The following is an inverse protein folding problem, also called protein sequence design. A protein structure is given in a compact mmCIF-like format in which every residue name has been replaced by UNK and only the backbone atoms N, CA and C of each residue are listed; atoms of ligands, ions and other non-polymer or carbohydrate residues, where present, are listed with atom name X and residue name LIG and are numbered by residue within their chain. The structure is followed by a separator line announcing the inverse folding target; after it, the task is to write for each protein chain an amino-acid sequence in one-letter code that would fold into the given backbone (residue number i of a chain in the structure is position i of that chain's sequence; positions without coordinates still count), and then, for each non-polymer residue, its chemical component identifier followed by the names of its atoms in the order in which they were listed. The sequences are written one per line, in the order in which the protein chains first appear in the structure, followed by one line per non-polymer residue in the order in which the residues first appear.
data_IF_617945800158
#
_entry.id   IF_617945800158
#
_cell.length_a   1.000
_cell.length_b   1.000
_cell.length_c   1.000
_cell.angle_alpha   90.00
_cell.angle_beta   90.00
_cell.angle_gamma   90.00
#
_symmetry.space_group_name_H-M   'P 1'
#
loop_
_entity.id
_entity.type
_entity.pdbx_description
1 polymer ?
#
# COMPACT_ATOMS: atom_id res chain seq x y z
N UNK A 1 1.38 -6.72 5.59
CA UNK A 1 1.11 -4.94 4.66
C UNK A 1 -0.09 -5.19 3.55
N UNK A 2 0.09 -3.88 3.23
CA UNK A 2 -0.94 -3.56 2.69
C UNK A 2 -0.98 -3.02 1.37
N UNK A 3 -0.94 -3.48 0.30
CA UNK A 3 -0.80 -2.80 -1.39
C UNK A 3 -2.37 -2.22 -1.76
N UNK A 4 -2.27 -1.15 -2.15
CA UNK A 4 -3.46 -0.37 -2.40
C UNK A 4 -3.47 0.31 -4.14
N UNK A 5 -4.38 -0.30 -4.79
CA UNK A 5 -3.71 0.37 -6.42
C UNK A 5 -5.11 1.52 -6.80
N UNK A 6 -5.53 2.03 -7.69
CA UNK A 6 -6.86 2.75 -8.18
C UNK A 6 -8.07 2.66 -7.59
N UNK A 7 -8.47 1.43 -7.33
CA UNK A 7 -10.05 0.93 -7.10
C UNK A 7 -10.22 1.68 -5.79
N UNK A 8 -8.75 1.82 -5.08
CA UNK A 8 -8.85 2.16 -3.65
C UNK A 8 -9.38 3.44 -3.40
N UNK A 9 -9.28 4.31 -4.57
CA UNK A 9 -9.15 6.30 -4.04
C UNK A 9 -10.43 6.51 -3.57
N UNK A 10 -11.49 6.23 -3.76
CA UNK A 10 -12.53 6.06 -3.18
C UNK A 10 -12.38 6.17 -1.31
N UNK A 11 -11.50 5.04 -1.30
CA UNK A 11 -11.83 4.49 0.32
C UNK A 11 -10.34 5.12 0.84
N UNK A 12 -9.80 6.07 0.43
CA UNK A 12 -8.81 6.50 0.83
C UNK A 12 -8.77 6.65 2.37
N UNK A 13 -9.46 7.21 2.86
CA UNK A 13 -9.83 7.47 4.38
C UNK A 13 -9.76 6.15 4.75
N UNK A 14 -10.70 5.32 4.53
CA UNK A 14 -10.89 4.13 5.23
C UNK A 14 -9.34 3.04 5.04
N UNK A 15 -8.79 2.99 4.06
CA UNK A 15 -7.55 2.59 3.94
C UNK A 15 -6.23 3.17 5.09
N UNK A 16 -6.35 4.48 4.93
CA UNK A 16 -5.87 5.12 6.08
C UNK A 16 -5.43 4.71 7.49
N UNK A 17 -7.11 4.94 8.00
CA UNK A 17 -7.58 4.45 9.31
C UNK A 17 -7.31 2.68 9.89
N UNK A 18 -7.37 2.07 8.28
CA UNK A 18 -7.18 0.43 8.64
C UNK A 18 -5.44 0.40 8.81
N UNK A 19 -4.78 1.20 7.89
CA UNK A 19 -3.10 1.11 7.96
C UNK A 19 -2.50 1.32 9.19
N UNK A 20 -3.32 2.02 9.88
CA UNK A 20 -2.61 2.87 11.35
C UNK A 20 -3.66 2.04 12.21
N UNK A 21 -4.53 1.21 12.27
CA UNK A 21 -4.79 0.10 13.29
C UNK A 21 -4.37 -0.94 13.74
N UNK A 22 -3.85 -1.49 12.28
CA UNK A 22 -2.68 -2.31 11.93
C UNK A 22 -1.05 -2.35 12.36
N UNK A 23 -1.11 -1.48 12.39
CA UNK A 23 0.71 -0.43 12.20
C UNK A 23 1.14 -0.76 11.13
N UNK A 24 0.68 -1.01 10.03
CA UNK A 24 0.77 -1.50 8.54
C UNK A 24 1.65 -0.71 7.77
N UNK A 25 2.51 -1.26 7.02
CA UNK A 25 3.25 -0.62 6.07
C UNK A 25 2.00 -0.53 4.75
N UNK A 26 2.19 0.37 3.69
CA UNK A 26 1.12 1.04 2.84
C UNK A 26 2.22 0.94 1.89
N UNK A 27 2.28 0.11 0.36
CA UNK A 27 2.76 0.67 -1.02
C UNK A 27 1.92 1.17 -1.75
N UNK A 28 1.41 2.12 -2.41
CA UNK A 28 0.70 2.66 -3.29
C UNK A 28 1.44 1.76 -5.10
N UNK A 29 0.08 1.13 -5.35
CA UNK A 29 0.66 0.90 -6.79
C UNK A 29 1.09 2.64 -7.47
N UNK A 30 1.77 2.33 -8.85
CA UNK A 30 1.08 3.21 -9.51
C UNK A 30 0.24 4.31 -9.85
N UNK A 31 -1.22 2.76 -9.68
CA UNK A 31 -2.54 3.39 -10.50
C UNK A 31 -3.04 4.22 -9.13
N UNK A 32 -2.80 3.50 -7.93
CA UNK A 32 -2.87 4.43 -6.51
C UNK A 32 -2.36 5.16 -6.12
N UNK A 33 -1.43 5.85 -6.80
CA UNK A 33 -0.77 7.40 -5.92
C UNK A 33 -1.62 8.09 -5.33
N UNK A 34 -1.38 8.39 -3.94
CA UNK A 34 -2.29 9.40 -3.72
C UNK A 34 -2.88 8.54 -2.66
N UNK A 35 -3.56 7.37 -2.81
CA UNK A 35 -4.48 6.44 -1.61
C UNK A 35 -3.99 7.24 -0.77
N UNK A 36 -2.46 6.58 0.07
CA UNK A 36 -2.33 7.38 1.05
C UNK A 36 -1.14 8.31 0.85
N UNK A 37 -1.33 9.78 1.63
CA UNK A 37 -0.03 10.77 1.43
C UNK A 37 1.22 10.08 1.40
N UNK A 38 1.65 10.50 0.57
CA UNK A 38 3.54 9.81 -0.03
C UNK A 38 4.59 10.15 1.64
N UNK A 39 4.09 11.23 2.13
CA UNK A 39 4.87 11.64 3.59
C UNK A 39 4.52 11.11 4.45
N UNK A 40 3.35 10.58 4.56
CA UNK A 40 2.87 9.19 5.99
C UNK A 40 3.74 8.49 6.08
N UNK A 41 4.04 8.12 7.31
CA UNK A 41 5.18 7.25 7.84
C UNK A 41 5.06 5.81 7.81
N UNK A 42 3.76 5.65 7.41
CA UNK A 42 3.32 4.03 6.95
C UNK A 42 3.30 3.74 5.16
N UNK A 43 3.98 4.78 4.45
CA UNK A 43 3.74 4.79 3.07
C UNK A 43 5.26 4.32 2.58
N UNK A 44 5.48 3.55 1.78
CA UNK A 44 6.75 2.85 1.39
C UNK A 44 6.47 3.29 -0.05
N UNK A 45 5.87 3.99 -0.32
CA UNK A 45 6.09 4.95 -2.10
C UNK A 45 4.99 3.86 -3.04
N UNK A 46 5.04 3.72 -4.35
CA UNK A 46 4.51 3.60 -4.56
C UNK A 46 4.68 2.78 -6.61
N UNK A 47 5.45 2.25 -5.72
CA UNK A 47 5.85 0.94 -6.83
C UNK A 47 6.63 -0.22 -6.51
N UNK A 48 6.20 -1.38 -6.40
CA UNK A 48 6.52 -2.92 -5.99
C UNK A 48 8.43 -3.00 -7.30
N UNK A 49 8.83 -1.79 -7.70
CA UNK A 49 10.46 -1.85 -8.81
C UNK A 49 11.39 -1.37 -7.91
N UNK A 50 11.00 -1.15 -6.51
CA UNK A 50 12.35 -0.82 -5.77
C UNK A 50 12.68 -2.38 -4.83
N UNK A 51 13.88 -2.79 -5.13
CA UNK A 51 14.24 -4.13 -4.10
C UNK A 51 13.91 -4.31 -2.54
N UNK A 52 13.97 -3.39 -1.66
CA UNK A 52 13.53 -3.86 -0.48
C UNK A 52 12.19 -3.34 -0.15
N UNK A 53 11.47 -3.06 -1.21
CA UNK A 53 9.49 -3.15 -1.10
C UNK A 53 9.46 -4.87 -1.37
N UNK A 54 10.33 -5.02 -2.43
CA UNK A 54 10.01 -6.56 -2.53
C UNK A 54 10.38 -7.49 -2.03
N UNK A 55 11.95 -7.16 -1.12
CA UNK A 55 12.07 -8.56 0.22
C UNK A 55 10.95 -8.14 1.18
N UNK A 56 10.47 -6.87 1.33
CA UNK A 56 9.45 -6.53 1.96
C UNK A 56 7.91 -7.17 1.79
N UNK A 57 7.73 -7.74 0.60
CA UNK A 57 6.77 -8.20 -0.07
C UNK A 57 6.91 -9.40 -0.18
N UNK A 58 8.02 -10.08 -0.19
CA UNK A 58 8.47 -11.41 0.25
C UNK A 58 8.33 -12.01 1.73
N UNK A 59 8.92 -11.22 2.39
CA UNK A 59 9.04 -11.70 3.61
C UNK A 59 7.72 -11.29 4.36
N UNK A 60 6.63 -10.87 4.07
CA UNK A 60 5.55 -10.57 4.80
C UNK A 60 4.70 -11.56 5.53
N UNK A 61 4.82 -12.08 6.35
CA UNK A 61 3.41 -13.03 6.21
C UNK A 61 2.22 -13.19 5.64
N UNK A 62 1.39 -12.36 5.76
CA UNK A 62 0.40 -11.45 4.91
C UNK A 62 0.56 -10.59 4.34
N UNK A 63 -0.43 -10.34 3.07
CA UNK A 63 -0.48 -9.05 2.16
C UNK A 63 -1.67 -9.01 2.06
N UNK A 64 -2.16 -7.97 2.53
CA UNK A 64 -3.79 -7.41 2.45
C UNK A 64 -3.51 -6.12 0.66
N UNK A 65 -4.31 -6.98 -0.16
CA UNK A 65 -4.95 -6.26 -1.49
C UNK A 65 -5.84 -5.20 -1.85
N UNK A 66 -5.83 -4.33 -1.98
CA UNK A 66 -7.25 -3.22 -1.99
C UNK A 66 -6.98 -2.13 -3.40
N UNK A 67 -7.91 -2.30 -4.08
CA UNK A 67 -8.60 -2.09 -5.48
C UNK A 67 -7.43 -1.94 -6.42
N UNK A 68 -6.72 -3.42 -6.31
CA UNK A 68 -5.38 -3.44 -6.98
C UNK A 68 -5.40 -4.43 -8.33
N UNK A 69 -5.05 -4.77 -9.09
CA UNK A 69 -4.71 -5.96 -9.72
C UNK A 69 -3.28 -6.38 -9.63
N UNK A 70 -3.06 -7.49 -9.81
CA UNK A 70 -1.68 -8.46 -9.76
C UNK A 70 -1.53 -8.62 -11.67
N UNK A 71 -1.94 -7.60 -12.48
CA UNK A 71 -1.73 -8.04 -13.74
C UNK A 71 -0.34 -7.82 -14.23
#
# INVERSE_FOLDING_TARGET
MIVVGGGAIPASKQVLDLAKRLDAPVINSRAGKGVIPEDHPLCLGFTQAFDPVRELLRDADAVLAIGTEFA
#
